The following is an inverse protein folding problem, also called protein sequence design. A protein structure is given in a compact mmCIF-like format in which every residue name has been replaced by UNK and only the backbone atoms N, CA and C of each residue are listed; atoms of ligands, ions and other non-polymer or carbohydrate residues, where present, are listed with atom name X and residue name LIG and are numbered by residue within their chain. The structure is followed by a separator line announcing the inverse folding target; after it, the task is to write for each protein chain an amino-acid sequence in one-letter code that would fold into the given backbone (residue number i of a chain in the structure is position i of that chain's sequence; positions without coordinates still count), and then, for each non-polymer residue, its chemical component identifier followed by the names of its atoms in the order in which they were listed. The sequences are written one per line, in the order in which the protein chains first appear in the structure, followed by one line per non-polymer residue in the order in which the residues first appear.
data_IF_176890169003
#
_entry.id   IF_176890169003
#
_cell.length_a   1.000
_cell.length_b   1.000
_cell.length_c   1.000
_cell.angle_alpha   90.00
_cell.angle_beta   90.00
_cell.angle_gamma   90.00
#
_symmetry.space_group_name_H-M   'P 1'
#
loop_
_entity.id
_entity.type
_entity.pdbx_description
1 polymer ?
#
# COMPACT_ATOMS: atom_id res chain seq x y z
N UNK A 1 -32.93 1.55 4.76
CA UNK A 1 -32.19 0.81 5.88
C UNK A 1 -30.82 0.02 5.00
N UNK A 2 -30.28 -0.34 4.81
CA UNK A 2 -28.70 -1.38 4.35
C UNK A 2 -28.31 -1.77 5.45
N UNK A 3 -28.65 -2.95 5.63
CA UNK A 3 -27.69 -3.69 6.61
C UNK A 3 -26.64 -5.09 5.84
N UNK A 4 -25.58 -4.84 6.56
CA UNK A 4 -24.60 -5.44 6.16
C UNK A 4 -24.11 -6.54 6.95
N UNK A 5 -23.03 -8.02 6.98
CA UNK A 5 -22.64 -8.52 7.69
C UNK A 5 -20.94 -7.12 8.09
N UNK A 6 -20.06 -6.73 7.29
CA UNK A 6 -18.88 -6.43 7.32
C UNK A 6 -19.01 -4.89 6.55
N UNK A 7 -18.74 -4.04 7.03
CA UNK A 7 -18.10 -3.01 6.13
C UNK A 7 -16.23 -2.93 5.81
N UNK A 8 -16.21 -2.43 4.66
CA UNK A 8 -14.84 -2.20 4.57
C UNK A 8 -14.50 -1.05 4.15
N UNK A 9 -13.53 -0.19 4.25
CA UNK A 9 -13.04 1.40 4.68
C UNK A 9 -11.51 0.92 3.69
N UNK A 10 -11.70 1.30 2.29
CA UNK A 10 -10.47 1.33 1.82
C UNK A 10 -10.94 0.11 0.75
N UNK A 11 -10.54 0.41 -0.80
CA UNK A 11 -10.16 -0.73 -1.54
C UNK A 11 -9.01 -1.00 -2.10
N UNK A 12 -7.81 -0.67 -1.32
CA UNK A 12 -6.39 -0.60 -1.76
C UNK A 12 -6.20 -2.29 -2.01
N UNK A 13 -4.81 -2.84 -1.31
CA UNK A 13 -4.12 -4.37 -1.58
C UNK A 13 -4.70 -4.80 -0.14
N UNK A 14 -4.86 -4.16 0.78
CA UNK A 14 -5.61 -4.95 2.04
C UNK A 14 -7.02 -4.95 2.07
N UNK A 15 -7.92 -3.68 1.59
CA UNK A 15 -9.33 -3.85 1.19
C UNK A 15 -9.98 -5.07 0.63
N UNK A 16 -9.07 -4.97 -0.54
CA UNK A 16 -9.35 -6.46 -1.83
C UNK A 16 -8.77 -7.35 -1.07
N UNK A 17 -7.75 -7.97 -0.33
CA UNK A 17 -7.81 -9.25 0.25
C UNK A 17 -8.66 -9.65 1.38
N UNK A 18 -9.58 -8.51 2.52
CA UNK A 18 -10.10 -8.68 3.48
C UNK A 18 -11.73 -8.55 3.07
N UNK A 19 -11.91 -8.22 1.95
CA UNK A 19 -13.40 -8.27 1.11
C UNK A 19 -13.65 -9.55 0.52
N UNK A 20 -12.44 -10.86 0.03
CA UNK A 20 -12.01 -11.67 -0.45
C UNK A 20 -12.25 -12.55 0.70
N UNK A 21 -11.60 -12.38 1.86
CA UNK A 21 -11.51 -13.46 3.04
C UNK A 21 -13.13 -12.97 3.74
N UNK A 22 -13.73 -12.31 4.05
CA UNK A 22 -14.99 -12.09 4.01
C UNK A 22 -16.20 -12.67 3.38
N UNK A 23 -15.95 -12.80 2.18
CA UNK A 23 -16.77 -13.12 0.71
C UNK A 23 -16.34 -15.13 0.65
N UNK A 24 -15.57 -15.56 1.33
CA UNK A 24 -15.08 -16.81 1.44
C UNK A 24 -15.76 -17.88 2.63
N UNK A 25 -15.40 -16.55 3.71
CA UNK A 25 -16.07 -17.41 4.72
C UNK A 25 -17.89 -17.20 4.75
N UNK A 26 -18.54 -17.21 3.67
CA UNK A 26 -19.97 -17.37 3.80
C UNK A 26 -20.50 -15.91 3.96
N UNK A 27 -19.75 -14.75 4.37
CA UNK A 27 -20.48 -13.22 4.80
C UNK A 27 -20.58 -12.17 3.86
N UNK A 28 -21.73 -11.38 4.05
CA UNK A 28 -22.36 -10.01 2.65
C UNK A 28 -20.72 -8.95 3.28
N UNK A 29 -20.43 -8.32 2.75
CA UNK A 29 -19.79 -7.21 2.87
C UNK A 29 -19.79 -6.05 1.88
N UNK A 30 -19.49 -4.94 2.53
CA UNK A 30 -19.46 -3.46 1.61
C UNK A 30 -18.34 -2.63 1.51
N UNK A 31 -17.87 -2.61 0.73
CA UNK A 31 -16.54 -1.82 0.40
C UNK A 31 -16.50 -0.55 -0.37
N UNK A 32 -15.73 0.42 0.94
CA UNK A 32 -15.85 2.04 0.28
C UNK A 32 -14.82 2.51 0.27
N UNK A 33 -14.56 3.01 -1.40
CA UNK A 33 -13.71 3.26 -1.49
C UNK A 33 -13.81 4.71 -2.01
N UNK A 34 -12.89 6.06 -1.79
CA UNK A 34 -12.63 7.67 -1.94
C UNK A 34 -12.26 7.72 -3.82
N UNK A 35 -11.62 6.54 -4.05
CA UNK A 35 -11.10 6.13 -5.37
C UNK A 35 -12.20 5.93 -6.46
N UNK A 36 -12.00 6.30 -7.52
CA UNK A 36 -13.35 5.47 -8.59
C UNK A 36 -12.82 4.09 -9.06
N UNK A 37 -11.99 3.59 -8.22
CA UNK A 37 -11.11 2.37 -8.81
C UNK A 37 -10.83 1.58 -7.31
N UNK A 38 -10.62 0.02 -7.53
CA UNK A 38 -9.29 -0.46 -6.36
C UNK A 38 -8.14 -0.45 -6.63
N UNK A 39 -7.49 -0.65 -5.69
CA UNK A 39 -5.79 -0.83 -5.61
C UNK A 39 -5.15 -0.37 -4.90
N UNK A 40 -5.71 0.98 -4.37
CA UNK A 40 -5.57 2.17 -3.55
C UNK A 40 -3.89 2.43 -4.23
N UNK A 41 -3.08 2.65 -3.25
CA UNK A 41 -1.37 3.33 -3.92
C UNK A 41 -0.83 2.28 -4.85
N UNK A 42 -1.08 1.19 -4.84
CA UNK A 42 -0.55 0.19 -5.61
C UNK A 42 -1.60 0.99 -7.37
N UNK A 43 -2.36 1.34 -7.62
CA UNK A 43 -2.85 1.96 -9.01
C UNK A 43 -3.50 3.52 -9.21
N UNK A 44 -3.67 4.16 -7.86
CA UNK A 44 -3.59 5.07 -8.38
C UNK A 44 -2.49 6.29 -8.00
N UNK A 45 -1.39 5.69 -7.21
CA UNK A 45 -0.27 6.38 -6.44
C UNK A 45 1.16 5.35 -7.87
N UNK A 46 0.68 4.44 -8.21
CA UNK A 46 1.06 3.66 -9.46
C UNK A 46 2.76 3.11 -9.12
N UNK A 47 2.64 2.74 -7.51
CA UNK A 47 4.05 2.28 -6.62
C UNK A 47 4.95 1.20 -7.60
N UNK A 48 3.93 0.20 -8.83
CA UNK A 48 4.82 -0.33 -9.56
C UNK A 48 5.67 -1.58 -9.35
N UNK A 49 5.70 -1.90 -7.89
CA UNK A 49 6.45 -3.11 -7.61
C UNK A 49 5.64 -3.87 -6.26
N UNK A 50 5.51 -5.56 -6.34
CA UNK A 50 5.04 -6.25 -5.60
C UNK A 50 6.06 -6.12 -4.28
N UNK A 51 6.89 -5.47 -3.03
CA UNK A 51 7.44 -6.13 -2.26
C UNK A 51 7.00 -6.60 -0.97
N UNK A 52 7.88 -7.51 -0.46
CA UNK A 52 7.25 -8.22 0.78
C UNK A 52 6.44 -9.40 0.47
N UNK A 53 6.54 -10.10 -0.93
CA UNK A 53 5.38 -11.12 -1.12
C UNK A 53 6.13 -11.95 -0.91
N UNK A 54 7.88 -12.31 -1.18
CA UNK A 54 8.88 -13.16 -1.03
C UNK A 54 9.37 -12.97 0.06
N UNK A 55 10.64 -14.52 0.65
CA UNK A 55 11.73 -14.26 1.41
C UNK A 55 12.68 -13.55 1.37
N UNK A 56 13.14 -12.78 2.11
CA UNK A 56 14.37 -11.90 2.18
C UNK A 56 15.64 -13.15 2.50
N UNK A 57 16.20 -13.11 1.10
CA UNK A 57 16.95 -14.32 0.96
C UNK A 57 18.30 -14.07 -0.17
N UNK A 58 19.24 -14.66 0.02
CA UNK A 58 20.64 -15.01 -1.55
C UNK A 58 20.24 -15.83 -2.39
N UNK A 59 19.07 -16.60 -1.82
CA UNK A 59 18.89 -17.51 -3.17
C UNK A 59 19.07 -17.18 -4.52
N UNK A 60 18.74 -18.43 -5.16
CA UNK A 60 18.85 -18.37 -7.05
C UNK A 60 17.26 -17.99 -7.38
N UNK A 61 16.65 -18.48 -6.34
CA UNK A 61 15.48 -18.30 -7.03
C UNK A 61 14.25 -17.59 -6.15
N UNK A 62 13.27 -16.57 -6.72
CA UNK A 62 12.00 -16.06 -5.39
C UNK A 62 11.25 -17.26 -4.83
N UNK A 63 11.17 -17.38 -3.57
CA UNK A 63 10.63 -17.96 -2.89
C UNK A 63 9.25 -17.31 -1.76
N UNK A 64 8.29 -18.20 -2.33
CA UNK A 64 6.62 -16.89 -1.56
C UNK A 64 7.03 -17.10 0.22
N UNK A 65 7.01 -15.88 0.76
CA UNK A 65 7.30 -15.91 2.24
C UNK A 65 5.99 -16.85 2.83
N UNK A 66 4.68 -16.89 2.15
CA UNK A 66 3.71 -17.38 2.92
C UNK A 66 3.02 -17.89 1.25
N UNK A 67 1.75 -18.86 1.66
CA UNK A 67 1.29 -19.59 0.97
C UNK A 67 -0.21 -18.66 0.92
N UNK A 68 -1.18 -19.08 0.26
CA UNK A 68 -2.80 -18.79 0.75
C UNK A 68 -3.23 -17.40 -0.23
N UNK A 69 -3.84 -16.36 -0.06
CA UNK A 69 -4.15 -15.04 -0.85
C UNK A 69 -3.01 -14.07 -1.44
N UNK A 70 -2.49 -14.42 -0.71
CA UNK A 70 -0.64 -13.39 -1.22
C UNK A 70 0.22 -14.06 -2.18
N UNK A 71 0.17 -15.34 -2.39
CA UNK A 71 0.84 -16.17 -3.60
C UNK A 71 -0.70 -16.57 -4.58
N UNK A 72 -1.61 -16.51 -4.34
CA UNK A 72 -2.65 -16.24 -5.00
C UNK A 72 -2.89 -15.35 -6.31
N UNK A 73 -2.97 -13.98 -5.27
CA UNK A 73 -2.91 -12.85 -5.63
C UNK A 73 -2.04 -12.49 -6.92
N UNK A 74 -0.50 -12.60 -6.06
CA UNK A 74 0.76 -12.28 -6.90
C UNK A 74 1.16 -13.22 -8.27
N UNK A 75 0.72 -14.32 -8.17
CA UNK A 75 0.93 -15.10 -8.99
C UNK A 75 -0.01 -14.65 -10.35
N UNK A 76 -1.38 -14.24 -10.24
CA UNK A 76 -2.06 -14.15 -11.07
C UNK A 76 -1.85 -12.65 -11.86
N UNK A 77 -1.52 -11.42 -10.77
CA UNK A 77 -0.46 -10.41 -11.73
C UNK A 77 0.82 -10.79 -12.08
N UNK A 78 1.52 -11.52 -11.66
CA UNK A 78 2.72 -11.96 -12.37
C UNK A 78 2.33 -12.49 -13.75
N UNK A 79 1.23 -13.45 -13.88
CA UNK A 79 1.11 -13.90 -15.43
C UNK A 79 0.38 -12.71 -16.01
N UNK A 80 -0.50 -12.18 -15.16
CA UNK A 80 -1.69 -11.09 -16.43
C UNK A 80 -0.69 -9.61 -16.56
N UNK A 81 0.55 -9.57 -15.83
CA UNK A 81 1.62 -8.11 -16.60
C UNK A 81 2.49 -8.44 -17.29
N UNK A 82 2.68 -9.74 -17.62
CA UNK A 82 4.03 -10.64 -18.60
C UNK A 82 5.31 -10.50 -17.93
N UNK A 83 5.66 -10.08 -16.27
CA UNK A 83 7.04 -9.68 -15.42
C UNK A 83 7.64 -10.67 -15.18
N UNK A 84 8.63 -10.79 -15.05
CA UNK A 84 9.65 -10.98 -13.87
C UNK A 84 9.89 -10.84 -12.97
N UNK A 85 10.26 -11.80 -11.69
CA UNK A 85 10.66 -11.73 -10.47
C UNK A 85 12.20 -10.49 -10.37
N UNK A 86 12.32 -9.63 -9.97
CA UNK A 86 13.74 -8.80 -9.82
C UNK A 86 14.37 -9.19 -8.53
N UNK A 87 15.36 -9.60 -8.37
CA UNK A 87 16.57 -9.65 -7.25
C UNK A 87 17.56 -8.40 -7.37
N UNK A 88 17.65 -8.12 -5.91
CA UNK A 88 18.21 -6.98 -5.83
C UNK A 88 19.01 -7.16 -4.02
N UNK A 89 20.37 -7.03 -3.73
CA UNK A 89 20.21 -6.66 -2.20
C UNK A 89 20.05 -7.44 -1.77
N UNK A 90 19.98 -9.35 -1.99
CA UNK A 90 18.97 -10.04 -1.35
C UNK A 90 16.90 -9.85 -1.14
N UNK A 91 16.78 -9.01 -2.14
CA UNK A 91 15.92 -8.49 -1.57
C UNK A 91 14.83 -9.24 -3.45
N UNK A 92 13.91 -9.78 -3.14
CA UNK A 92 13.04 -10.19 -4.32
C UNK A 92 11.88 -9.29 -4.17
N UNK A 93 11.71 -8.77 -5.51
CA UNK A 93 10.34 -7.97 -5.20
C UNK A 93 9.50 -8.24 -7.16
N UNK A 94 7.95 -8.39 -7.32
CA UNK A 94 7.73 -8.31 -8.24
C UNK A 94 7.14 -6.96 -9.49
N UNK A 95 8.13 -6.47 -10.38
CA UNK A 95 7.09 -4.93 -10.87
C UNK A 95 5.77 -5.64 -11.68
N UNK A 96 4.69 -5.04 -12.06
CA UNK A 96 3.75 -5.42 -12.36
C UNK A 96 3.37 -4.11 -12.89
N UNK A 97 2.17 -4.11 -14.27
CA UNK A 97 1.24 -3.51 -15.02
C UNK A 97 0.14 -2.81 -14.52
N UNK A 98 0.58 -1.43 -14.22
CA UNK A 98 -0.68 -0.43 -12.89
C UNK A 98 -2.48 -1.10 -13.62
N UNK A 99 -2.84 -1.36 -14.68
CA UNK A 99 -3.86 -1.72 -15.84
C UNK A 99 -4.42 -2.63 -14.94
N UNK A 100 -3.35 -4.07 -15.17
CA UNK A 100 -3.60 -5.20 -14.99
C UNK A 100 -3.69 -5.44 -13.39
N UNK A 101 -3.27 -4.70 -12.34
CA UNK A 101 -3.61 -4.69 -10.97
C UNK A 101 -4.81 -4.02 -10.52
N UNK A 102 -5.16 -3.36 -10.73
CA UNK A 102 -6.50 -2.63 -11.05
C UNK A 102 -7.63 -3.43 -11.67
N UNK A 103 -7.74 -4.34 -12.84
CA UNK A 103 -8.92 -5.15 -13.46
C UNK A 103 -8.56 -6.17 -12.39
N UNK A 104 -7.30 -6.98 -12.38
CA UNK A 104 -7.53 -8.20 -11.19
C UNK A 104 -7.89 -7.58 -10.05
N UNK A 105 -8.10 -6.77 -9.28
CA UNK A 105 -8.69 -6.10 -8.07
C UNK A 105 -9.73 -5.98 -8.15
N UNK A 106 -10.36 -5.41 -9.50
CA UNK A 106 -11.63 -4.90 -9.58
C UNK A 106 -12.48 -6.68 -9.49
N UNK A 107 -11.83 -7.56 -10.11
CA UNK A 107 -12.52 -8.50 -10.61
C UNK A 107 -12.48 -9.64 -9.36
N UNK A 108 -11.15 -9.42 -8.24
CA UNK A 108 -11.61 -10.26 -7.06
C UNK A 108 -13.28 -9.61 -6.28
N UNK A 109 -13.39 -8.25 -6.38
CA UNK A 109 -14.82 -7.45 -5.99
C UNK A 109 -15.73 -7.83 -6.81
N UNK A 110 -15.80 -8.28 -7.71
CA UNK A 110 -16.75 -8.83 -8.52
C UNK A 110 -17.48 -10.06 -7.94
N UNK A 111 -17.97 -10.42 -6.62
CA UNK A 111 -18.42 -11.73 -5.99
C UNK A 111 -19.51 -11.25 -5.39
N UNK A 112 -20.73 -11.88 -5.71
CA UNK A 112 -21.93 -12.26 -5.33
C UNK A 112 -21.76 -11.78 -4.18
N UNK A 113 -21.31 -11.54 -2.87
CA UNK A 113 -21.28 -11.16 -1.95
C UNK A 113 -20.61 -9.96 -1.41
N UNK A 114 -20.13 -9.40 -2.40
CA UNK A 114 -19.36 -8.13 -2.48
C UNK A 114 -20.33 -7.46 -3.30
N UNK A 115 -20.70 -6.14 -2.36
CA UNK A 115 -21.10 -4.52 -2.71
C UNK A 115 -19.87 -3.61 -2.65
N UNK A 116 -19.44 -3.03 -3.82
CA UNK A 116 -18.48 -1.89 -3.55
C UNK A 116 -19.37 -0.53 -3.82
N UNK A 117 -18.71 1.12 -3.12
CA UNK A 117 -18.79 1.90 -3.65
C UNK A 117 -17.79 2.54 -3.79
N UNK A 118 -17.14 3.36 -5.12
CA UNK A 118 -16.25 4.24 -5.71
C UNK A 118 -16.33 5.01 -5.51
N UNK A 119 -15.55 5.77 -5.42
CA UNK A 119 -15.76 7.60 -5.70
C UNK A 119 -16.90 8.46 -4.36
N UNK A 120 -16.52 7.44 -3.70
CA UNK A 120 -17.77 8.06 -2.07
C UNK A 120 -16.49 8.36 -1.18
N UNK A 121 -17.23 9.49 -0.57
CA UNK A 121 -16.62 10.52 0.76
C UNK A 121 -17.53 9.82 1.84
N UNK A 122 -16.96 9.10 2.82
CA UNK A 122 -17.70 8.94 4.47
C UNK A 122 -17.78 10.43 4.86
N UNK A 123 -18.83 10.42 5.33
CA UNK A 123 -19.10 11.48 6.36
C UNK A 123 -19.33 11.14 7.79
N UNK A 124 -20.05 10.02 8.22
CA UNK A 124 -19.96 10.00 9.75
C UNK A 124 -19.62 8.46 9.94
N UNK A 125 -19.16 7.84 11.07
CA UNK A 125 -19.04 6.87 11.48
C UNK A 125 -19.77 6.90 13.18
N UNK A 126 -21.07 5.93 13.16
CA UNK A 126 -21.26 6.02 14.74
C UNK A 126 -21.34 4.53 15.17
N UNK A 127 -21.14 5.06 16.85
CA UNK A 127 -20.84 4.04 17.46
C UNK A 127 -21.72 3.76 18.71
N UNK A 128 -21.91 2.50 19.26
CA UNK A 128 -22.90 3.09 20.30
C UNK A 128 -22.21 0.98 21.46
N UNK A 129 -22.01 1.49 22.62
CA UNK A 129 -21.23 0.41 23.68
C UNK A 129 -20.20 -0.03 23.41
N UNK A 130 -19.15 0.53 22.65
CA UNK A 130 -17.95 0.29 22.21
C UNK A 130 -18.29 -0.87 20.95
N UNK A 131 -19.17 -0.11 20.20
CA UNK A 131 -19.33 -1.39 18.91
C UNK A 131 -19.67 0.01 17.86
N UNK A 132 -19.17 0.05 16.88
CA UNK A 132 -19.45 0.34 15.00
C UNK A 132 -20.59 0.06 15.24
N UNK A 133 -21.36 0.83 14.63
CA UNK A 133 -22.85 0.74 13.97
C UNK A 133 -23.57 0.96 12.54
N UNK A 134 -22.72 1.86 12.57
CA UNK A 134 -23.28 2.41 10.95
C UNK A 134 -22.26 3.28 10.44
N UNK A 135 -21.89 3.53 8.81
CA UNK A 135 -21.32 4.09 8.58
C UNK A 135 -21.93 5.33 7.61
N UNK A 136 -22.05 6.24 7.83
CA UNK A 136 -22.95 7.54 6.81
C UNK A 136 -21.65 7.92 5.65
N UNK A 137 -21.94 7.77 4.37
CA UNK A 137 -21.39 8.21 2.82
C UNK A 137 -21.79 9.23 2.01
N UNK A 138 -21.47 9.64 0.96
CA UNK A 138 -22.34 10.11 -0.56
C UNK A 138 -21.44 9.23 -1.29
N UNK A 139 -21.98 8.95 -2.18
CA UNK A 139 -21.99 8.16 -3.54
C UNK A 139 -22.76 8.59 -4.60
N UNK A 140 -22.28 9.33 -5.14
CA UNK A 140 -23.17 9.27 -7.01
C UNK A 140 -24.19 10.85 -6.37
N UNK A 141 -23.90 11.79 -5.35
CA UNK A 141 -24.22 12.75 -4.85
C UNK A 141 -25.65 12.18 -3.45
N UNK A 142 -25.59 10.98 -3.41
CA UNK A 142 -26.74 10.62 -2.79
C UNK A 142 -26.27 10.61 -1.22
N UNK A 143 -26.72 10.41 -0.34
CA UNK A 143 -26.39 9.99 1.10
C UNK A 143 -26.91 8.40 1.33
N UNK A 144 -26.28 7.38 1.59
CA UNK A 144 -26.12 6.62 1.90
C UNK A 144 -25.84 6.25 3.44
N UNK A 145 -26.65 5.62 4.31
CA UNK A 145 -26.57 4.63 5.28
C UNK A 145 -26.35 3.42 5.67
N UNK A 146 -25.13 2.62 5.50
CA UNK A 146 -24.96 1.65 6.11
C UNK A 146 -24.75 1.00 7.14
N UNK A 147 -25.55 -0.02 7.85
CA UNK A 147 -25.25 -0.46 9.18
C UNK A 147 -24.52 -2.02 9.13
N UNK A 148 -23.49 -2.22 9.98
CA UNK A 148 -22.72 -3.88 10.09
C UNK A 148 -22.33 -4.15 11.38
N UNK A 149 -22.27 -5.18 11.66
CA UNK A 149 -21.70 -6.02 12.75
C UNK A 149 -20.35 -5.51 13.05
N UNK A 150 -19.59 -5.76 11.70
CA UNK A 150 -17.63 -5.26 12.40
C UNK A 150 -17.64 -4.59 11.09
N UNK A 151 -16.12 -3.68 11.24
CA UNK A 151 -16.11 -2.44 10.33
C UNK A 151 -14.44 -3.40 10.18
N UNK A 152 -14.32 -3.30 8.90
CA UNK A 152 -12.28 -3.39 8.67
C UNK A 152 -11.59 -1.81 8.30
N UNK A 153 -10.51 -1.28 9.20
CA UNK A 153 -10.56 0.27 8.28
C UNK A 153 -9.05 -0.04 7.80
N UNK A 154 -9.09 -0.44 6.52
CA UNK A 154 -7.94 -0.44 5.46
C UNK A 154 -7.14 0.78 4.88
N UNK A 155 -8.13 1.83 4.99
CA UNK A 155 -7.88 3.08 4.36
C UNK A 155 -6.50 3.87 4.11
N UNK A 156 -5.94 3.53 5.17
CA UNK A 156 -4.15 3.58 5.02
C UNK A 156 -4.31 5.04 5.72
N UNK A 157 -4.87 5.37 6.85
CA UNK A 157 -5.19 7.12 7.31
C UNK A 157 -5.81 7.23 8.80
N UNK A 158 -5.93 6.35 8.83
CA UNK A 158 -6.85 5.83 10.14
C UNK A 158 -8.16 6.47 10.54
N UNK A 159 -9.32 6.87 9.11
CA UNK A 159 -10.37 6.90 9.11
C UNK A 159 -11.86 7.16 10.38
N UNK A 160 -11.39 5.59 10.14
CA UNK A 160 -12.27 5.12 11.53
C UNK A 160 -11.91 5.54 13.24
N UNK A 161 -10.67 5.90 13.17
CA UNK A 161 -10.66 6.41 15.12
C UNK A 161 -10.63 8.11 14.50
N UNK A 162 -10.50 8.60 13.31
CA UNK A 162 -10.66 10.13 13.22
C UNK A 162 -12.09 10.26 13.24
N UNK A 163 -13.14 9.84 12.48
CA UNK A 163 -14.51 9.94 12.86
C UNK A 163 -15.16 9.75 14.48
N UNK A 164 -14.02 8.46 14.52
CA UNK A 164 -14.87 8.07 16.35
C UNK A 164 -14.13 9.33 17.34
N UNK A 165 -13.24 10.19 16.94
CA UNK A 165 -12.63 11.04 17.96
C UNK A 165 -11.60 9.93 19.14
N UNK A 166 -11.02 8.49 18.25
CA UNK A 166 -10.11 7.61 19.80
C UNK A 166 -8.82 7.91 19.14
N UNK A 167 -7.80 7.25 19.94
CA UNK A 167 -6.49 7.43 19.75
C UNK A 167 -5.77 7.10 18.51
N UNK A 168 -4.86 8.22 17.80
CA UNK A 168 -3.91 7.14 16.52
C UNK A 168 -2.69 7.62 17.22
N UNK A 169 -1.94 6.59 16.75
CA UNK A 169 0.02 6.99 16.91
C UNK A 169 0.28 7.67 15.75
N UNK A 170 0.84 8.88 16.03
CA UNK A 170 1.54 9.56 15.17
C UNK A 170 3.19 9.66 15.30
N UNK A 171 3.48 9.49 14.07
CA UNK A 171 5.17 9.21 13.76
C UNK A 171 5.21 11.35 14.14
N UNK A 172 6.69 11.25 14.55
CA UNK A 172 7.32 12.89 14.96
C UNK A 172 7.25 12.98 13.03
N UNK A 173 7.54 12.44 12.45
CA UNK A 173 7.93 13.39 11.48
C UNK A 173 7.63 11.46 10.07
N UNK A 174 6.51 12.07 9.41
CA UNK A 174 5.90 11.26 7.83
C UNK A 174 7.12 11.08 6.83
N UNK A 175 7.10 9.93 6.55
CA UNK A 175 7.70 9.37 5.45
C UNK A 175 7.02 10.49 4.35
N UNK A 176 8.73 10.62 3.33
CA UNK A 176 8.80 11.72 2.21
C UNK A 176 7.47 11.31 0.76
N UNK A 177 7.00 11.67 0.52
CA UNK A 177 6.06 11.35 -0.68
C UNK A 177 6.78 11.18 -2.11
N UNK A 178 6.08 10.56 -3.03
CA UNK A 178 6.73 10.48 -4.15
C UNK A 178 5.53 10.55 -5.66
N UNK A 179 5.66 11.21 -6.19
CA UNK A 179 4.46 11.05 -7.60
C UNK A 179 5.50 10.56 -8.87
N UNK A 180 4.53 9.13 -9.39
CA UNK A 180 4.89 8.72 -10.70
C UNK A 180 4.52 9.50 -11.79
N UNK A 181 5.09 9.11 -13.26
CA UNK A 181 4.67 9.86 -14.13
C UNK A 181 5.62 8.65 -15.02
N UNK A 182 4.92 8.65 -16.47
CA UNK A 182 5.08 7.63 -17.34
C UNK A 182 5.81 8.43 -18.83
N UNK A 183 7.02 8.20 -19.20
CA UNK A 183 7.24 8.45 -20.54
C UNK A 183 7.34 7.49 -21.40
N UNK A 184 7.24 8.08 -23.05
CA UNK A 184 7.22 6.87 -24.42
C UNK A 184 8.28 7.63 -25.24
N UNK A 185 8.60 6.84 -25.91
CA UNK A 185 9.45 6.82 -26.71
C UNK A 185 11.18 6.94 -26.28
N UNK A 186 11.24 6.49 -25.58
CA UNK A 186 12.69 6.17 -24.71
C UNK A 186 14.09 5.65 -25.57
N UNK A 187 14.83 6.35 -26.39
CA UNK A 187 15.79 5.21 -26.89
C UNK A 187 17.02 4.30 -25.95
N UNK A 188 17.42 4.40 -24.90
CA UNK A 188 17.90 3.62 -23.98
C UNK A 188 17.40 2.89 -23.56
N UNK A 189 17.46 1.39 -24.49
CA UNK A 189 17.11 0.23 -23.43
C UNK A 189 17.52 -0.28 -22.67
N UNK A 190 18.31 -0.01 -22.23
CA UNK A 190 18.70 -0.32 -21.05
C UNK A 190 18.58 0.41 -19.73
N UNK A 191 17.93 -0.18 -18.73
CA UNK A 191 17.00 0.53 -17.41
C UNK A 191 18.48 1.48 -16.59
N UNK A 192 19.21 0.43 -16.36
CA UNK A 192 20.14 0.62 -15.29
C UNK A 192 21.01 1.83 -16.26
N UNK A 193 21.29 2.21 -17.09
CA UNK A 193 22.20 2.95 -17.92
C UNK A 193 21.12 3.90 -18.34
N UNK A 194 20.48 3.95 -18.18
CA UNK A 194 18.84 5.15 -18.59
C UNK A 194 18.51 5.90 -17.00
N UNK A 195 18.66 5.20 -16.12
CA UNK A 195 18.82 5.64 -14.92
C UNK A 195 19.72 6.68 -14.46
N UNK A 196 21.16 5.84 -14.97
CA UNK A 196 22.44 6.60 -14.92
C UNK A 196 22.61 7.92 -15.83
N UNK A 197 22.26 8.19 -16.91
CA UNK A 197 22.23 8.78 -18.08
C UNK A 197 21.20 10.16 -16.88
N UNK A 198 20.24 9.78 -16.66
CA UNK A 198 19.34 10.70 -16.05
C UNK A 198 20.11 11.55 -14.83
N UNK A 199 20.06 10.50 -13.67
CA UNK A 199 21.15 11.43 -12.86
C UNK A 199 22.21 12.46 -13.31
N UNK A 200 22.67 11.43 -14.33
CA UNK A 200 24.28 12.78 -14.59
C UNK A 200 23.75 13.94 -14.70
N UNK A 201 22.65 13.88 -15.41
CA UNK A 201 22.42 15.25 -16.55
C UNK A 201 21.72 15.40 -15.58
N UNK A 202 20.70 15.49 -14.37
CA UNK A 202 20.16 16.39 -13.47
C UNK A 202 20.74 16.77 -12.48
N UNK A 203 21.84 16.32 -12.33
CA UNK A 203 22.91 16.80 -11.63
C UNK A 203 23.93 18.08 -12.27
N UNK A 204 24.16 17.20 -13.50
CA UNK A 204 24.59 18.82 -13.94
C UNK A 204 24.26 20.54 -14.76
N UNK A 205 22.49 19.78 -14.77
CA UNK A 205 21.63 20.81 -14.30
C UNK A 205 21.89 21.86 -12.98
N UNK A 206 21.48 21.18 -12.12
CA UNK A 206 21.61 21.64 -10.96
C UNK A 206 22.92 22.18 -10.37
N UNK A 207 24.11 21.61 -10.87
CA UNK A 207 25.20 21.95 -10.59
C UNK A 207 25.92 23.58 -11.04
N UNK A 208 25.32 23.55 -12.53
CA UNK A 208 24.98 24.63 -13.39
C UNK A 208 23.79 25.75 -13.02
N UNK A 209 23.12 26.20 -11.88
CA UNK A 209 21.97 26.73 -11.41
C UNK A 209 21.02 26.47 -12.64
N UNK A 210 21.05 25.83 -13.64
CA UNK A 210 19.92 25.35 -14.22
C UNK A 210 18.50 24.73 -14.08
N UNK A 211 18.52 24.34 -12.89
CA UNK A 211 17.66 23.57 -12.20
C UNK A 211 17.75 23.58 -10.56
N UNK A 212 16.51 23.66 -9.96
CA UNK A 212 16.76 23.81 -8.56
C UNK A 212 17.13 21.83 -7.67
N UNK A 213 17.92 22.04 -6.12
CA UNK A 213 18.32 21.12 -6.20
C UNK A 213 17.85 20.02 -6.07
N UNK A 214 16.27 19.93 -5.59
CA UNK A 214 15.64 18.81 -5.45
C UNK A 214 14.95 18.46 -5.97
N UNK A 215 15.40 18.67 -7.90
CA UNK A 215 15.27 17.85 -8.92
C UNK A 215 16.44 17.06 -9.10
N UNK A 216 17.53 16.67 -7.75
CA UNK A 216 17.90 15.15 -7.78
C UNK A 216 17.13 13.87 -7.52
N UNK A 217 15.74 14.12 -7.19
CA UNK A 217 14.68 13.26 -6.74
C UNK A 217 14.39 12.62 -7.69
N UNK A 218 14.79 12.25 -8.66
CA UNK A 218 14.00 11.50 -9.78
C UNK A 218 14.51 10.08 -9.70
N UNK A 219 13.71 9.05 -9.52
CA UNK A 219 14.44 7.59 -9.70
C UNK A 219 13.38 6.46 -11.13
N UNK A 220 14.27 6.05 -11.37
CA UNK A 220 13.53 4.49 -12.58
C UNK A 220 12.39 3.85 -11.42
N UNK A 221 11.35 3.50 -11.80
CA UNK A 221 10.73 2.60 -11.11
C UNK A 221 10.65 1.41 -11.88
N UNK A 222 11.92 0.25 -11.01
CA UNK A 222 12.41 -0.88 -11.27
C UNK A 222 11.35 -1.69 -12.24
N UNK A 223 11.82 -1.96 -12.99
CA UNK A 223 11.41 -3.28 -14.12
C UNK A 223 10.20 -2.60 -14.75
N UNK A 224 10.36 -1.34 -14.85
CA UNK A 224 9.24 -0.65 -15.99
C UNK A 224 9.81 -0.40 -17.34
N UNK A 225 11.32 -0.55 -17.11
CA UNK A 225 11.46 -0.25 -18.90
C UNK A 225 11.04 -1.24 -20.07
N UNK A 226 9.93 -1.13 -20.48
CA UNK A 226 9.40 -2.04 -21.59
C UNK A 226 8.84 -1.45 -22.81
N UNK A 227 9.07 -2.18 -24.07
CA UNK A 227 8.83 -1.06 -25.35
C UNK A 227 8.85 0.06 -25.45
N UNK A 228 10.13 0.56 -24.90
CA UNK A 228 10.68 2.07 -25.34
C UNK A 228 9.44 3.24 -24.16
N UNK A 229 8.89 2.31 -23.28
CA UNK A 229 8.00 3.19 -22.42
C UNK A 229 8.56 2.87 -20.78
N UNK A 230 9.00 4.02 -19.94
CA UNK A 230 9.52 3.66 -18.89
C UNK A 230 8.62 4.84 -17.12
N UNK A 231 8.24 4.26 -16.26
CA UNK A 231 8.14 4.82 -15.28
C UNK A 231 8.82 5.32 -14.47
N UNK A 232 9.30 6.68 -14.12
CA UNK A 232 9.49 7.33 -12.99
C UNK A 232 9.21 7.75 -11.92
N UNK A 233 9.44 7.97 -11.02
CA UNK A 233 8.80 8.76 -9.64
C UNK A 233 10.40 9.93 -9.63
N UNK A 234 9.30 11.02 -8.74
CA UNK A 234 9.95 12.23 -8.26
C UNK A 234 9.45 11.98 -6.96
N UNK A 235 10.80 12.37 -5.85
CA UNK A 235 10.60 12.51 -4.34
C UNK A 235 9.99 14.07 -4.07
N UNK A 236 8.78 14.33 -3.44
CA UNK A 236 8.41 15.57 -3.00
C UNK A 236 9.03 16.36 -2.11
N UNK A 237 9.36 17.30 -2.56
CA UNK A 237 10.06 17.99 -1.40
C UNK A 237 9.37 19.19 -0.44
N UNK A 238 7.63 18.47 -0.18
CA UNK A 238 7.50 19.15 0.95
C UNK A 238 7.09 18.12 1.90
N UNK A 239 6.93 18.28 3.66
CA UNK A 239 6.47 17.59 4.12
C UNK A 239 5.08 17.04 4.32
N UNK A 240 4.95 15.76 4.13
CA UNK A 240 3.40 14.85 4.56
C UNK A 240 2.97 15.26 5.79
N UNK A 241 1.62 15.82 5.42
CA UNK A 241 0.75 16.03 7.01
C UNK A 241 -0.70 15.36 6.66
N UNK A 242 -1.51 14.92 7.89
CA UNK A 242 -2.68 14.34 7.82
C UNK A 242 -3.73 15.41 7.14
N UNK A 243 -3.63 16.71 7.05
CA UNK A 243 -4.54 17.47 6.42
C UNK A 243 -5.20 17.19 5.39
N UNK A 244 -6.40 17.67 5.20
CA UNK A 244 -7.13 17.38 4.31
C UNK A 244 -6.66 17.65 2.71
N UNK A 245 -6.29 18.60 2.59
CA UNK A 245 -5.20 19.51 1.27
C UNK A 245 -4.24 19.08 0.69
N UNK A 246 -3.43 18.26 1.68
CA UNK A 246 -2.04 17.62 1.97
C UNK A 246 -1.82 17.01 -0.21
N UNK A 247 -2.83 16.20 -0.33
CA UNK A 247 -3.10 15.31 -1.14
C UNK A 247 -2.90 16.21 -2.64
N UNK A 248 -3.35 16.99 -2.57
CA UNK A 248 -3.79 18.35 -3.66
C UNK A 248 -2.47 19.22 -3.68
N UNK A 249 -2.02 19.74 -3.14
CA UNK A 249 -0.61 20.10 -2.87
C UNK A 249 0.85 19.49 -2.83
N UNK A 250 0.77 18.13 -2.96
CA UNK A 250 1.43 16.85 -3.03
C UNK A 250 1.62 16.74 -4.39
N UNK A 251 0.28 16.92 -5.23
CA UNK A 251 0.05 16.46 -6.29
C UNK A 251 1.19 17.57 -7.23
N UNK A 252 0.34 18.55 -7.03
CA UNK A 252 0.42 19.90 -7.61
C UNK A 252 2.26 20.15 -8.07
N UNK A 253 2.92 19.93 -6.42
CA UNK A 253 4.20 20.61 -6.68
C UNK A 253 5.23 19.33 -7.46
N UNK A 254 4.32 18.30 -7.32
CA UNK A 254 4.93 17.16 -8.41
C UNK A 254 5.15 16.89 -9.75
N UNK A 255 3.81 17.21 -9.67
CA UNK A 255 3.70 17.63 -11.19
C UNK A 255 4.09 19.01 -12.13
N UNK A 256 4.75 19.90 -11.29
CA UNK A 256 5.28 21.11 -11.23
C UNK A 256 6.73 20.41 -11.78
N UNK A 257 7.23 19.82 -10.55
CA UNK A 257 8.74 19.26 -10.47
C UNK A 257 8.77 18.24 -11.94
N UNK A 258 7.46 17.09 -12.17
CA UNK A 258 7.74 16.53 -12.93
C UNK A 258 8.31 17.55 -14.41
N UNK A 259 7.25 18.26 -14.70
CA UNK A 259 7.49 19.19 -15.92
C UNK A 259 9.14 19.98 -16.54
N UNK A 260 9.59 20.52 -15.26
CA UNK A 260 10.83 20.94 -15.19
C UNK A 260 11.65 19.76 -15.42
N UNK A 261 11.97 18.68 -15.41
CA UNK A 261 12.70 17.02 -14.79
C UNK A 261 12.42 17.08 -16.48
N UNK A 262 11.37 16.66 -16.52
CA UNK A 262 10.99 15.95 -18.00
C UNK A 262 11.67 16.95 -18.87
N UNK A 263 11.60 18.44 -19.34
CA UNK A 263 12.17 19.73 -19.81
C UNK A 263 13.60 19.24 -20.01
N UNK A 264 14.04 19.65 -19.24
CA UNK A 264 15.33 19.54 -19.12
C UNK A 264 16.16 18.40 -19.44
N UNK A 265 15.40 16.61 -19.59
CA UNK A 265 16.09 15.74 -19.58
C UNK A 265 15.95 15.57 -21.24
N UNK A 266 14.81 15.94 -21.83
CA UNK A 266 14.61 16.00 -23.14
C UNK A 266 15.22 17.05 -24.31
N UNK A 267 15.55 17.94 -23.24
CA UNK A 267 16.59 19.12 -24.03
C UNK A 267 17.98 19.01 -24.00
N UNK A 268 18.21 17.57 -23.20
CA UNK A 268 19.96 17.39 -22.79
C UNK A 268 20.39 16.28 -22.88
N UNK A 269 19.73 15.37 -23.43
CA UNK A 269 20.09 13.85 -23.26
C UNK A 269 19.73 12.76 -25.08
N UNK A 270 19.84 12.52 -25.48
CA UNK A 270 19.78 11.60 -26.37
C UNK A 270 18.53 10.74 -26.30
N UNK A 271 19.04 9.85 -25.32
CA UNK A 271 18.18 8.82 -24.32
C UNK A 271 16.69 9.38 -24.64
N UNK A 272 16.84 10.70 -24.12
CA UNK A 272 14.89 11.33 -23.68
C UNK A 272 15.00 12.20 -25.02
N UNK A 273 15.30 12.25 -25.70
CA UNK A 273 14.81 13.31 -27.20
C UNK A 273 13.77 13.47 -27.59
N UNK A 274 13.31 11.89 -27.80
CA UNK A 274 12.03 12.14 -28.54
C UNK A 274 11.12 11.63 -27.28
N UNK A 275 11.20 11.91 -25.50
CA UNK A 275 9.86 11.44 -25.14
C UNK A 275 9.08 12.14 -25.10
N UNK A 276 8.42 11.53 -24.86
CA UNK A 276 6.47 12.16 -24.69
C UNK A 276 6.43 11.65 -22.86
N UNK A 277 5.68 12.75 -22.44
CA UNK A 277 5.02 12.34 -21.15
C UNK A 277 3.42 11.91 -21.05
N UNK A 278 3.47 10.66 -21.60
CA UNK A 278 2.31 9.59 -21.16
C UNK A 278 1.18 10.11 -20.42
N UNK A 279 1.39 9.94 -19.07
CA UNK A 279 0.67 9.81 -17.69
C UNK A 279 1.49 10.63 -16.52
N UNK A 280 0.73 10.91 -15.72
CA UNK A 280 0.84 11.63 -14.22
C UNK A 280 0.10 10.42 -13.73
N UNK A 281 0.63 9.95 -12.43
CA UNK A 281 -0.51 9.24 -11.43
C UNK A 281 -0.95 10.18 -10.86
N UNK A 282 -2.77 9.54 -10.49
CA UNK A 282 -3.47 10.17 -10.16
C UNK A 282 -3.79 10.95 -8.43
N UNK A 283 -2.47 10.30 -7.50
CA UNK A 283 -2.52 10.68 -6.40
C UNK A 283 -0.76 10.75 -6.08
N UNK A 284 -0.26 11.61 -5.39
CA UNK A 284 1.15 11.25 -4.65
C UNK A 284 1.32 10.31 -3.90
N UNK A 285 1.87 9.32 -3.60
CA UNK A 285 2.21 7.94 -2.81
C UNK A 285 2.67 8.51 -1.73
N UNK A 286 1.66 8.13 -0.31
CA UNK A 286 2.16 8.65 0.71
C UNK A 286 2.38 7.35 1.44
N UNK A 287 3.35 7.07 2.29
CA UNK A 287 3.41 5.79 2.58
C UNK A 287 3.41 5.82 3.65
N UNK A 288 3.38 6.66 5.04
CA UNK A 288 2.74 6.21 6.07
C UNK A 288 2.13 7.70 6.68
N UNK A 289 0.90 7.44 7.32
CA UNK A 289 0.02 8.27 8.04
C UNK A 289 -0.12 8.07 9.63
N UNK A 290 -1.24 8.86 10.26
CA UNK A 290 -1.33 8.23 11.74
C UNK A 290 -2.28 6.90 11.69
N UNK A 291 -2.41 6.10 12.49
CA UNK A 291 -2.47 5.00 12.40
C UNK A 291 -3.54 4.49 13.83
N UNK A 292 -4.65 3.85 13.64
CA UNK A 292 -5.23 3.59 15.04
C UNK A 292 -4.55 2.90 16.05
N UNK A 293 -4.97 3.01 17.48
CA UNK A 293 -4.19 2.08 18.55
C UNK A 293 -5.04 0.94 18.64
N UNK A 294 -4.37 -0.33 18.32
CA UNK A 294 -4.18 -1.28 18.34
C UNK A 294 -4.37 -2.20 19.57
N UNK A 295 -4.75 -3.52 20.05
CA UNK A 295 -4.18 -4.30 21.47
C UNK A 295 -2.43 -4.64 21.58
N UNK A 296 -2.20 -4.78 20.62
CA UNK A 296 -0.50 -4.77 20.74
C UNK A 296 0.33 -3.57 19.75
N UNK A 297 1.16 -2.73 19.86
CA UNK A 297 1.83 -2.02 19.06
C UNK A 297 3.11 -2.55 18.53
N UNK A 298 3.12 -3.25 16.67
CA UNK A 298 3.74 -4.00 16.71
C UNK A 298 5.33 -2.65 16.61
N UNK A 299 6.64 -2.81 17.05
CA UNK A 299 7.92 -2.31 16.96
C UNK A 299 8.65 -2.43 16.52
N UNK A 300 9.62 -1.33 15.97
CA UNK A 300 10.70 -2.04 15.53
C UNK A 300 11.92 -2.77 15.73
N UNK A 301 11.96 -2.90 16.78
CA UNK A 301 12.46 -4.04 17.31
C UNK A 301 12.08 -4.90 17.15
N UNK A 302 10.66 -5.41 17.27
CA UNK A 302 10.09 -6.54 16.92
C UNK A 302 10.34 -7.05 15.71
N UNK A 303 10.49 -5.86 14.44
CA UNK A 303 10.97 -6.47 13.59
C UNK A 303 12.56 -6.19 12.83
N UNK A 304 13.31 -5.75 13.67
CA UNK A 304 14.94 -6.16 13.89
C UNK A 304 14.97 -7.34 14.06
N UNK A 305 14.48 -7.88 15.55
CA UNK A 305 15.20 -9.60 16.37
C UNK A 305 14.15 -10.11 15.63
N UNK A 306 13.49 -10.19 14.21
CA UNK A 306 12.69 -10.93 13.42
C UNK A 306 11.88 -11.74 14.88
N UNK A 307 11.26 -10.84 15.32
CA UNK A 307 10.15 -11.83 16.84
C UNK A 307 9.34 -12.65 16.20
N UNK A 308 8.84 -13.69 16.67
CA UNK A 308 7.92 -14.67 16.63
C UNK A 308 6.84 -14.86 17.78
N UNK A 309 5.63 -14.39 17.13
CA UNK A 309 4.73 -14.80 17.67
C UNK A 309 3.25 -15.90 17.84
N UNK A 310 3.02 -16.39 18.89
CA UNK A 310 2.10 -17.41 18.81
C UNK A 310 0.97 -17.26 18.00
N UNK A 311 0.40 -15.72 18.43
CA UNK A 311 -1.06 -15.64 17.42
C UNK A 311 -0.55 -14.72 16.47
N UNK A 312 0.39 -15.23 15.79
CA UNK A 312 0.51 -14.24 13.90
C UNK A 312 -0.24 -14.49 12.83
N UNK A 313 -0.65 -13.80 12.69
CA UNK A 313 -1.33 -13.60 11.07
C UNK A 313 -0.93 -12.92 10.02
N UNK A 314 0.49 -12.97 9.71
CA UNK A 314 1.10 -12.25 9.06
C UNK A 314 2.58 -12.67 9.21
N UNK A 315 3.36 -13.05 8.08
CA UNK A 315 4.96 -12.80 7.83
C UNK A 315 5.60 -11.52 7.31
N UNK A 316 6.24 -10.72 8.00
CA UNK A 316 6.76 -9.88 7.08
C UNK A 316 8.77 -10.11 6.70
N UNK A 317 8.97 -10.24 5.44
CA UNK A 317 10.33 -10.20 4.63
C UNK A 317 10.83 -9.14 4.54
N UNK A 318 9.91 -7.59 4.11
CA UNK A 318 11.06 -6.60 3.89
C UNK A 318 11.81 -5.71 5.25
N UNK A 319 12.58 -5.23 4.72
CA UNK A 319 13.16 -4.39 5.76
C UNK A 319 12.86 -3.02 5.77
N UNK A 320 13.48 -2.97 7.22
CA UNK A 320 12.61 -1.67 7.02
C UNK A 320 13.12 -0.68 6.57
N UNK A 321 11.90 0.28 5.63
CA UNK A 321 12.52 1.14 4.60
C UNK A 321 12.03 2.72 4.67
N UNK A 322 12.89 3.75 5.33
CA UNK A 322 12.76 4.90 5.68
C UNK A 322 12.84 5.62 4.34
N UNK A 323 12.00 6.62 4.19
CA UNK A 323 12.09 7.50 2.93
C UNK A 323 11.86 9.04 3.93
N UNK A 324 13.28 9.56 4.22
CA UNK A 324 13.56 10.76 4.90
C UNK A 324 13.24 12.08 4.03
N UNK A 325 12.60 13.36 4.39
CA UNK A 325 12.57 14.70 3.90
C UNK A 325 14.03 14.97 2.83
N UNK A 326 15.20 14.38 3.75
CA UNK A 326 16.37 14.79 2.72
C UNK A 326 16.11 13.77 1.85
N UNK A 327 15.51 13.10 1.07
CA UNK A 327 15.37 12.28 0.23
C UNK A 327 16.56 11.06 0.13
N UNK A 328 17.43 11.16 1.28
CA UNK A 328 17.97 9.28 1.37
C UNK A 328 16.78 8.43 2.15
N UNK A 329 17.23 7.57 1.43
CA UNK A 329 16.56 6.31 2.28
C UNK A 329 17.68 5.44 2.76
N UNK A 330 16.79 5.45 4.34
CA UNK A 330 17.60 4.75 5.22
C UNK A 330 16.71 3.18 5.36
N UNK A 331 17.76 1.94 4.79
CA UNK A 331 17.47 0.48 5.09
C UNK A 331 18.17 -0.01 6.45
N UNK A 332 17.39 -0.35 7.30
CA UNK A 332 17.74 -1.14 8.16
C UNK A 332 17.56 -3.04 7.93
N UNK A 333 18.22 -3.64 7.98
CA UNK A 333 17.95 -4.67 7.49
C UNK A 333 18.87 -6.06 8.29
N UNK A 334 17.33 -6.62 8.68
CA UNK A 334 17.40 -8.18 9.72
C UNK A 334 18.55 -9.54 9.13
N UNK A 335 18.95 -10.59 9.64
CA UNK A 335 19.76 -11.30 8.55
C UNK A 335 18.89 -11.98 7.72
N UNK A 336 19.79 -11.96 6.30
CA UNK A 336 18.91 -12.92 5.21
C UNK A 336 18.00 -14.01 5.44
N UNK A 337 17.61 -14.66 4.98
CA UNK A 337 16.77 -15.98 5.49
C UNK A 337 15.47 -16.12 6.85
N UNK A 338 15.77 -14.66 7.05
CA UNK A 338 14.73 -14.61 8.36
C UNK A 338 13.58 -13.51 8.29
N UNK A 339 12.52 -13.89 8.77
CA UNK A 339 11.49 -12.93 8.98
C UNK A 339 11.04 -13.05 10.11
N UNK A 340 9.62 -11.77 10.50
CA UNK A 340 9.07 -11.24 11.68
C UNK A 340 7.86 -11.75 11.60
N UNK A 341 6.84 -12.24 12.82
CA UNK A 341 6.27 -11.99 12.66
C UNK A 341 5.13 -11.00 13.21
N UNK A 342 3.53 -10.75 12.68
CA UNK A 342 2.66 -9.73 12.85
C UNK A 342 1.36 -10.26 14.06
N UNK A 343 1.13 -9.77 15.33
CA UNK A 343 0.63 -10.56 16.41
C UNK A 343 -1.21 -10.15 15.48
N UNK A 344 -2.36 -11.02 16.04
CA UNK A 344 -3.37 -10.71 15.78
C UNK A 344 -3.72 -9.34 16.00
N UNK A 345 -3.68 -9.29 17.70
CA UNK A 345 -3.72 -7.68 18.24
C UNK A 345 -2.84 -6.65 18.02
N UNK A 346 -2.48 -6.67 16.36
CA UNK A 346 -1.89 -5.41 15.51
C UNK A 346 -2.99 -5.24 14.98
N UNK A 347 -4.17 -5.92 14.36
CA UNK A 347 -4.96 -5.69 13.79
C UNK A 347 -6.43 -5.51 14.59
N UNK A 348 -6.37 -5.26 15.53
CA UNK A 348 -8.09 -5.56 16.82
C UNK A 348 -7.39 -3.73 17.43
N UNK A 349 -8.94 -2.98 17.51
CA UNK A 349 -9.15 -1.67 18.09
C UNK A 349 -8.88 -2.19 19.87
N UNK A 350 -8.66 -1.64 20.58
CA UNK A 350 -8.63 -1.15 21.64
C UNK A 350 -10.12 -0.38 22.26
N UNK A 351 -10.50 0.30 21.25
CA UNK A 351 -11.47 1.36 21.64
C UNK A 351 -12.65 0.36 20.91
N UNK A 352 -12.68 -0.56 20.38
CA UNK A 352 -14.25 -1.14 19.66
C UNK A 352 -14.26 -2.66 19.58
N UNK A 353 -14.41 -3.31 19.93
CA UNK A 353 -14.54 -4.90 19.94
C UNK A 353 -14.80 -5.30 18.59
N UNK A 354 -15.60 -4.26 17.36
CA UNK A 354 -16.01 -5.05 16.28
C UNK A 354 -15.45 -4.25 15.00
N UNK A 355 -14.12 -3.60 15.29
CA UNK A 355 -13.11 -2.88 14.43
C UNK A 355 -11.63 -3.60 14.63
N UNK A 356 -11.61 -3.51 13.25
CA UNK A 356 -10.40 -4.04 12.83
C UNK A 356 -9.71 -3.30 11.90
N UNK A 357 -8.33 -3.37 11.64
CA UNK A 357 -7.14 -2.60 10.95
C UNK A 357 -6.71 -3.51 10.07
N UNK A 358 -6.40 -3.45 8.60
CA UNK A 358 -5.55 -3.76 7.72
C UNK A 358 -4.46 -2.73 6.81
N UNK A 359 -3.56 -3.54 6.57
CA UNK A 359 -2.22 -2.88 5.53
C UNK A 359 -1.67 -1.37 6.12
N UNK A 360 -1.83 -0.26 5.81
CA UNK A 360 -0.73 0.80 6.53
C UNK A 360 -1.52 1.23 7.61
N UNK A 361 -2.68 0.66 8.18
CA UNK A 361 -3.53 0.92 9.15
C UNK A 361 -3.05 -0.12 9.99
N UNK A 362 -2.38 -1.09 10.48
CA UNK A 362 -2.31 -1.97 11.43
C UNK A 362 -1.42 -1.22 12.70
N UNK A 363 -1.44 -1.32 13.65
CA UNK A 363 -1.30 -0.85 14.82
C UNK A 363 0.61 -1.11 14.82
N UNK A 364 1.46 -0.18 14.78
CA UNK A 364 2.91 -0.50 14.81
C UNK A 364 3.38 1.24 14.53
N UNK A 365 4.49 1.33 15.46
CA UNK A 365 5.53 2.22 15.52
C UNK A 365 5.88 2.79 14.29
N UNK A 366 6.40 3.89 14.12
CA UNK A 366 7.13 4.78 12.90
C UNK A 366 8.22 3.21 11.87
N UNK A 367 9.11 2.56 12.53
CA UNK A 367 10.20 1.88 12.30
C UNK A 367 9.38 0.40 11.79
N UNK A 368 8.61 -0.25 12.31
CA UNK A 368 7.70 -1.59 12.04
C UNK A 368 6.52 -1.04 11.06
N UNK A 369 6.09 -0.31 10.90
CA UNK A 369 5.43 -0.01 9.91
C UNK A 369 5.91 0.85 8.24
N UNK A 370 7.53 0.74 8.39
CA UNK A 370 8.10 1.55 7.31
C UNK A 370 8.74 -0.25 6.66
N UNK A 371 8.70 -1.24 7.34
CA UNK A 371 8.85 -2.59 6.84
C UNK A 371 7.05 -3.47 6.31
N UNK A 372 6.13 -3.27 7.17
CA UNK A 372 5.38 -4.22 6.88
C UNK A 372 3.83 -3.01 6.30
N UNK A 373 4.39 -1.87 5.53
CA UNK A 373 3.00 -1.41 4.38
C UNK A 373 3.32 -2.03 3.53
N UNK A 374 4.19 -2.46 2.95
CA UNK A 374 4.21 -3.10 1.55
C UNK A 374 3.29 -4.16 1.46
N UNK A 375 3.26 -3.92 -0.08
CA UNK A 375 1.78 -4.78 -0.56
C UNK A 375 1.79 -5.97 -0.38
N UNK A 376 2.60 -6.73 -0.38
CA UNK A 376 2.69 -8.65 -0.01
C UNK A 376 2.06 -8.44 1.90
N UNK A 377 2.47 -8.07 2.68
CA UNK A 377 2.54 -7.36 3.72
C UNK A 377 0.50 -7.33 3.76
N UNK A 378 0.36 -6.45 2.76
CA UNK A 378 -1.06 -5.48 3.16
C UNK A 378 -2.01 -6.87 2.71
N UNK A 379 -1.55 -7.72 1.33
CA UNK A 379 -2.39 -8.66 1.57
C UNK A 379 -2.53 -9.48 2.42
N UNK A 380 -1.35 -9.98 3.18
CA UNK A 380 -1.52 -11.03 4.14
C UNK A 380 -2.44 -10.53 5.39
N UNK A 381 -2.13 -8.88 5.63
CA UNK A 381 -3.16 -8.33 6.99
C UNK A 381 -4.18 -8.34 6.27
N UNK A 382 -4.54 -7.57 5.47
CA UNK A 382 -6.04 -7.49 4.58
C UNK A 382 -6.82 -9.34 4.78
N UNK A 383 -6.07 -10.13 4.20
CA UNK A 383 -7.35 -11.31 4.12
C UNK A 383 -7.18 -11.71 5.74
N UNK A 384 -6.34 -11.81 6.50
CA UNK A 384 -6.24 -12.11 7.86
C UNK A 384 -7.59 -10.87 8.84
N UNK A 385 -7.42 -9.47 8.53
CA UNK A 385 -8.20 -8.89 9.40
C UNK A 385 -10.07 -9.44 8.78
N UNK A 386 -9.98 -10.28 7.21
CA UNK A 386 -11.42 -10.44 7.48
C UNK A 386 -11.70 -11.76 7.72
N UNK A 387 -11.15 -12.35 7.98
CA UNK A 387 -11.23 -13.84 8.58
C UNK A 387 -11.70 -13.90 9.81
N UNK A 388 -10.99 -12.56 10.62
CA UNK A 388 -10.99 -12.11 12.29
C UNK A 388 -12.45 -11.22 12.69
N UNK A 389 -12.85 -10.60 11.45
CA UNK A 389 -13.96 -10.43 11.66
C UNK A 389 -15.06 -10.69 11.08
N UNK A 390 -15.04 -11.69 10.18
CA UNK A 390 -16.19 -13.03 9.60
C UNK A 390 -16.33 -13.68 11.06
N UNK A 391 -15.06 -14.04 11.83
CA UNK A 391 -15.35 -15.38 13.61
C UNK A 391 -16.08 -14.57 14.11
N UNK A 392 -15.41 -13.13 14.38
CA UNK A 392 -16.35 -12.12 15.54
C UNK A 392 -18.02 -12.07 14.86
N UNK A 393 -18.49 -12.04 13.60
CA UNK A 393 -19.54 -12.07 13.23
C UNK A 393 -20.35 -13.20 13.36
N UNK A 394 -19.93 -14.00 13.40
CA UNK A 394 -19.51 -15.61 13.64
C UNK A 394 -20.14 -16.12 14.81
N UNK A 395 -19.60 -15.00 15.69
CA UNK A 395 -19.29 -15.54 17.26
C UNK A 395 -18.48 -17.10 17.24
N UNK A 396 -17.60 -17.31 16.72
CA UNK A 396 -16.65 -18.03 16.45
C UNK A 396 -15.57 -17.82 17.58
N UNK A 397 -14.76 -18.75 18.15
CA UNK A 397 -13.44 -18.46 18.98
C UNK A 397 -12.62 -17.82 18.41
N UNK A 398 -11.70 -17.03 18.90
CA UNK A 398 -10.61 -16.32 17.93
C UNK A 398 -9.47 -17.36 17.50
N UNK A 399 -8.76 -18.02 18.44
CA UNK A 399 -8.28 -19.00 18.69
C UNK A 399 -8.27 -20.20 17.21
N UNK A 400 -9.10 -20.20 17.24
CA UNK A 400 -9.67 -21.29 15.32
C UNK A 400 -9.34 -19.97 14.20
N UNK A 401 -9.75 -18.61 14.50
CA UNK A 401 -9.87 -18.19 13.44
C UNK A 401 -8.00 -17.75 13.06
N UNK A 402 -7.11 -17.55 13.96
CA UNK A 402 -5.85 -17.56 14.39
C UNK A 402 -5.55 -18.96 13.02
N UNK A 403 -5.95 -19.90 13.95
CA UNK A 403 -5.38 -21.68 13.82
C UNK A 403 -5.53 -21.32 11.85
N UNK A 404 -6.84 -20.53 11.58
CA UNK A 404 -7.58 -21.08 10.15
C UNK A 404 -6.30 -19.87 9.52
N UNK A 405 -6.14 -18.78 9.79
CA UNK A 405 -5.34 -17.85 9.41
C UNK A 405 -3.68 -18.55 9.10
N UNK A 406 -3.06 -19.06 10.28
CA UNK A 406 -1.83 -19.51 10.11
C UNK A 406 -1.73 -20.86 9.13
N UNK A 407 -2.97 -21.48 9.13
CA UNK A 407 -2.94 -22.80 8.17
C UNK A 407 -2.67 -22.14 6.27
N UNK A 408 -3.51 -21.27 6.28
CA UNK A 408 -3.90 -20.24 5.00
C UNK A 408 -2.30 -20.38 4.61
N UNK A 409 -1.74 -19.61 5.71
CA UNK A 409 -0.06 -18.98 5.21
C UNK A 409 0.68 -20.27 5.40
N UNK A 410 0.66 -21.48 5.42
CA UNK A 410 1.75 -22.35 5.60
C UNK A 410 2.03 -22.65 4.14
N UNK A 411 3.70 -22.67 3.63
CA UNK A 411 4.20 -23.47 2.94
C UNK A 411 4.51 -24.34 2.39
#
# INVERSE_FOLDING_TARGET
LRKTDIIIVGAGSAGVAAAVAVARSGLQCEVIDSNPYPGGNATAAEVGTICGAYAYDNGENAKFIANGFLKEFTEIIQKNSGTETIHEDGLWYLPYDTSTYKEISLKYLENSNISYYFDSKITKIESKNDQIEKVELICNQKKLNLYCKALIDCSGNGISHKFTQKPLIHDEQLQAAALVFQLKNIKEPNEKKLAFIMIKTLSSGIAKGLLPEYCNRVYVVQGSLINECVSLKVGIPIEVSDKPDCNIQLKNIGSEMIHLVFHYLKNNTEAFKFAELEHIADHAGIRTSPRPLGRYILTENDVLNCKKFENYIAIGSWPIEIWKQSHRVEMKYFEPGNHYHIPADSLRSVAFDNLFFAGRNISADAGAIASARVIGTCLQTGYAAGILAAAKVQNKAESSAILEIQNHLKL
#
